data_IF_783814436511
#
_entry.id   IF_783814436511
#
_cell.length_a   1.000
_cell.length_b   1.000
_cell.length_c   1.000
_cell.angle_alpha   90.00
_cell.angle_beta   90.00
_cell.angle_gamma   90.00
#
_symmetry.space_group_name_H-M   'P 1'
#
loop_
_entity.id
_entity.type
_entity.pdbx_description
1 polymer ?
#
# COMPACT_ATOMS: atom_id res chain seq x y z
N UNK A 1 -13.69 0.25 28.17
CA UNK A 1 -12.61 1.07 27.22
C UNK A 1 -12.70 2.35 28.58
N UNK A 2 -11.81 3.13 28.67
CA UNK A 2 -11.47 4.43 29.21
C UNK A 2 -10.94 5.15 28.80
N UNK A 3 -10.98 6.57 29.22
CA UNK A 3 -10.01 7.67 28.46
C UNK A 3 -7.90 7.56 28.62
N UNK A 4 -7.74 6.54 29.19
CA UNK A 4 -6.29 6.21 29.16
C UNK A 4 -6.35 5.14 28.19
N UNK A 5 -7.17 3.79 28.51
CA UNK A 5 -7.22 2.84 27.53
C UNK A 5 -7.40 3.59 26.12
N UNK A 6 -8.18 4.28 25.91
CA UNK A 6 -8.22 5.13 24.53
C UNK A 6 -7.08 5.81 23.66
N UNK A 7 -6.10 6.40 24.45
CA UNK A 7 -4.88 6.78 24.50
C UNK A 7 -3.49 5.63 24.06
N UNK A 8 -3.70 4.45 25.02
CA UNK A 8 -2.89 3.39 24.59
C UNK A 8 -3.76 2.84 23.56
N UNK A 9 -4.27 2.47 23.04
CA UNK A 9 -4.82 2.58 22.06
C UNK A 9 -4.61 3.63 20.90
N UNK A 10 -5.15 4.82 20.92
CA UNK A 10 -4.27 5.65 20.10
C UNK A 10 -3.08 5.35 19.48
N UNK A 11 -2.26 5.39 20.37
CA UNK A 11 -0.86 5.16 20.51
C UNK A 11 -0.24 3.99 19.79
N UNK A 12 -1.20 2.45 20.26
CA UNK A 12 -0.60 1.92 19.15
C UNK A 12 -0.52 1.65 18.36
N UNK A 13 -2.09 2.25 17.50
CA UNK A 13 -2.97 2.36 16.15
C UNK A 13 -1.65 3.50 15.04
N UNK A 14 -1.14 4.39 15.94
CA UNK A 14 -0.63 5.04 15.00
C UNK A 14 0.58 4.68 15.05
N UNK A 15 1.58 4.33 16.19
CA UNK A 15 2.97 3.03 15.72
C UNK A 15 2.78 2.22 15.01
N UNK A 16 1.78 1.36 14.55
CA UNK A 16 1.69 -0.19 13.98
C UNK A 16 0.89 0.20 12.92
N UNK A 17 -0.61 0.75 12.86
CA UNK A 17 -1.55 0.81 12.09
C UNK A 17 -2.67 -0.18 11.82
N UNK A 18 -2.32 -1.31 12.48
CA UNK A 18 -3.25 -2.40 12.80
C UNK A 18 -3.02 -3.28 13.72
N UNK A 19 -3.58 -3.79 14.24
CA UNK A 19 -4.49 -4.73 15.23
C UNK A 19 -4.98 -5.71 14.85
N UNK A 20 -4.39 -7.54 15.45
CA UNK A 20 -5.35 -8.27 15.03
C UNK A 20 -5.38 -8.84 16.75
N UNK A 21 -6.73 -9.63 16.74
CA UNK A 21 -7.12 -9.92 18.03
C UNK A 21 -6.74 -11.74 18.42
N UNK A 22 -6.70 -12.11 16.96
CA UNK A 22 -5.98 -13.77 16.49
C UNK A 22 -5.45 -13.06 14.78
N UNK A 23 -4.10 -13.96 14.80
CA UNK A 23 -3.94 -13.83 13.63
C UNK A 23 -3.32 -15.64 13.15
N UNK A 24 -3.86 -15.96 11.99
CA UNK A 24 -2.95 -17.12 11.64
C UNK A 24 -2.19 -17.03 11.02
N UNK A 25 -1.74 -16.06 10.62
CA UNK A 25 -0.51 -15.81 9.88
C UNK A 25 1.22 -15.56 10.40
N UNK A 26 0.80 -14.87 11.42
CA UNK A 26 1.98 -14.71 12.67
C UNK A 26 1.71 -14.17 13.87
N UNK A 27 2.58 -14.65 14.60
CA UNK A 27 2.48 -14.18 16.19
C UNK A 27 1.96 -12.93 16.70
N UNK A 28 0.49 -12.91 17.38
CA UNK A 28 0.03 -11.54 17.94
C UNK A 28 0.78 -11.72 19.40
N UNK A 29 0.74 -10.05 19.55
CA UNK A 29 1.98 -9.80 20.77
C UNK A 29 1.25 -9.93 21.71
N UNK A 30 1.24 -10.34 23.27
CA UNK A 30 0.23 -9.84 24.58
C UNK A 30 0.28 -8.78 24.65
N UNK A 31 0.29 -7.57 24.19
CA UNK A 31 0.36 -5.86 23.87
C UNK A 31 -0.86 -5.95 23.10
N UNK A 32 -0.57 -6.61 21.96
CA UNK A 32 -1.34 -6.40 20.77
C UNK A 32 -3.08 -6.76 20.89
N UNK A 33 -2.72 -8.13 21.48
CA UNK A 33 -4.23 -8.60 22.13
C UNK A 33 -4.61 -8.06 23.24
N UNK A 34 -4.22 -7.88 24.19
CA UNK A 34 -4.73 -6.40 24.89
C UNK A 34 -5.48 -5.36 24.66
N UNK A 35 -4.83 -5.00 23.35
CA UNK A 35 -5.34 -3.80 23.06
C UNK A 35 -6.63 -3.93 21.75
N UNK A 36 -6.34 -5.04 21.22
CA UNK A 36 -7.48 -5.85 20.28
C UNK A 36 -8.74 -6.16 20.86
N UNK A 37 -8.61 -6.41 22.12
CA UNK A 37 -9.62 -6.48 23.13
C UNK A 37 -10.25 -5.66 23.58
N UNK A 38 -9.58 -4.43 24.02
CA UNK A 38 -10.08 -3.18 24.36
C UNK A 38 -11.07 -2.21 23.68
N UNK A 39 -10.70 -2.74 22.36
CA UNK A 39 -11.14 -1.83 21.31
C UNK A 39 -12.67 -2.84 20.76
N UNK A 40 -12.35 -4.12 20.95
CA UNK A 40 -13.87 -5.37 20.37
C UNK A 40 -14.70 -4.83 21.70
N UNK A 41 -14.31 -5.02 22.90
CA UNK A 41 -14.62 -5.04 24.00
C UNK A 41 -15.98 -3.87 24.46
N UNK A 42 -15.07 -2.67 23.82
CA UNK A 42 -15.36 -1.24 23.93
C UNK A 42 -17.09 -0.91 23.99
N UNK A 43 -17.51 -0.60 24.91
CA UNK A 43 -19.22 -0.15 24.44
C UNK A 43 -19.34 1.11 23.38
N UNK A 44 -20.45 1.44 22.92
CA UNK A 44 -20.40 2.09 21.59
C UNK A 44 -20.25 3.80 22.10
N UNK A 45 -20.44 3.82 23.14
CA UNK A 45 -20.16 5.62 23.36
C UNK A 45 -18.86 5.72 23.40
N UNK A 46 -18.07 4.96 23.54
CA UNK A 46 -16.58 4.65 24.11
C UNK A 46 -15.89 4.92 22.39
N UNK A 47 -16.68 3.83 21.97
CA UNK A 47 -16.57 3.36 20.40
C UNK A 47 -17.07 4.70 19.97
N UNK A 48 -17.52 5.51 19.65
CA UNK A 48 -17.81 6.47 19.25
C UNK A 48 -16.91 8.21 19.45
N UNK A 49 -16.72 7.91 20.31
CA UNK A 49 -16.07 8.65 20.96
C UNK A 49 -14.16 9.46 20.83
N UNK A 50 -14.13 7.54 20.48
CA UNK A 50 -12.36 7.58 19.55
C UNK A 50 -12.67 7.08 18.18
N UNK A 51 -13.49 7.58 17.69
CA UNK A 51 -14.28 7.61 15.96
C UNK A 51 -13.95 8.87 16.10
N UNK A 52 -14.54 10.02 16.78
CA UNK A 52 -14.81 11.39 16.63
C UNK A 52 -13.47 12.00 16.50
N UNK A 53 -12.70 11.74 17.66
CA UNK A 53 -11.37 11.77 18.20
C UNK A 53 -10.36 11.71 16.88
N UNK A 54 -10.96 10.35 16.36
CA UNK A 54 -9.86 9.87 15.47
C UNK A 54 -9.97 11.11 13.87
N UNK A 55 -11.52 11.06 13.48
CA UNK A 55 -12.03 12.43 12.91
C UNK A 55 -10.73 13.42 13.05
N UNK A 56 -10.91 14.10 13.66
CA UNK A 56 -10.83 15.18 14.02
C UNK A 56 -8.92 15.31 13.52
N UNK A 57 -8.05 14.18 13.47
CA UNK A 57 -7.14 14.18 12.88
C UNK A 57 -6.86 13.46 11.68
N UNK A 58 -8.52 13.42 11.15
CA UNK A 58 -8.16 12.72 9.34
C UNK A 58 -8.00 11.36 9.05
N UNK A 59 -8.27 10.97 10.63
CA UNK A 59 -8.38 9.48 10.44
C UNK A 59 -9.93 8.75 10.41
N UNK A 60 -9.71 7.21 10.10
CA UNK A 60 -10.45 6.40 10.88
C UNK A 60 -10.14 4.95 10.98
N UNK A 61 -11.01 4.45 12.20
CA UNK A 61 -10.84 3.11 12.30
C UNK A 61 -11.98 2.24 11.32
N UNK A 62 -10.62 1.35 11.04
CA UNK A 62 -11.73 0.53 10.36
C UNK A 62 -11.67 -1.33 10.78
N UNK A 63 -13.20 -2.07 10.56
CA UNK A 63 -12.75 -2.96 11.35
C UNK A 63 -13.34 -4.55 10.47
N UNK A 64 -12.44 -5.15 10.87
CA UNK A 64 -13.08 -6.02 9.68
C UNK A 64 -12.67 -7.52 10.36
N UNK A 65 -13.89 -8.28 9.90
CA UNK A 65 -13.99 -9.73 10.40
C UNK A 65 -13.62 -10.81 9.17
N UNK A 66 -13.55 -12.09 10.02
CA UNK A 66 -13.37 -13.44 8.74
C UNK A 66 -14.56 -13.16 7.17
N UNK A 67 -15.68 -12.88 7.74
CA UNK A 67 -16.33 -12.78 7.04
C UNK A 67 -16.51 -11.36 5.87
N UNK A 68 -16.16 -10.91 6.30
CA UNK A 68 -16.13 -9.32 5.31
C UNK A 68 -14.34 -9.52 4.47
N UNK A 69 -13.14 -10.29 4.98
CA UNK A 69 -12.25 -10.30 3.70
C UNK A 69 -11.65 -11.71 4.52
N UNK A 70 -10.87 -12.65 3.35
CA UNK A 70 -10.17 -13.57 3.52
C UNK A 70 -8.88 -13.06 4.01
N UNK A 71 -8.59 -14.51 4.27
CA UNK A 71 -6.89 -14.20 5.36
C UNK A 71 -7.27 -13.74 6.98
N UNK A 72 -8.26 -13.32 7.06
CA UNK A 72 -8.88 -13.22 8.66
C UNK A 72 -8.98 -14.62 9.41
N UNK A 73 -8.59 -14.85 10.58
CA UNK A 73 -8.20 -16.17 11.08
C UNK A 73 -10.19 -16.20 11.70
N UNK A 74 -10.58 -16.86 11.65
CA UNK A 74 -11.86 -17.57 12.08
C UNK A 74 -12.07 -17.00 13.54
N UNK A 75 -13.09 -16.05 13.71
CA UNK A 75 -13.41 -15.17 15.20
C UNK A 75 -12.12 -14.65 15.95
N UNK A 76 -11.70 -14.13 14.61
CA UNK A 76 -10.63 -12.44 14.90
C UNK A 76 -11.59 -11.64 13.92
N UNK A 77 -10.84 -10.36 14.77
CA UNK A 77 -11.26 -9.35 14.47
C UNK A 77 -9.99 -8.00 14.27
N UNK A 78 -10.06 -7.47 13.47
CA UNK A 78 -8.46 -6.32 12.65
C UNK A 78 -9.29 -5.15 12.94
N UNK A 79 -8.81 -4.41 13.73
CA UNK A 79 -8.47 -2.85 13.71
C UNK A 79 -7.78 -2.67 12.74
N UNK A 80 -8.01 -1.50 11.85
CA UNK A 80 -6.77 -0.38 11.07
C UNK A 80 -7.74 0.50 10.97
N UNK A 81 -6.00 1.55 11.64
CA UNK A 81 -6.18 2.82 11.43
C UNK A 81 -6.14 3.46 9.93
N UNK A 82 -7.04 3.40 9.25
CA UNK A 82 -6.90 4.01 7.83
C UNK A 82 -6.89 5.66 7.60
N UNK A 83 -6.38 6.33 6.79
CA UNK A 83 -6.70 7.62 6.27
C UNK A 83 -8.13 8.05 5.48
N UNK A 84 -8.51 9.36 6.02
CA UNK A 84 -9.51 9.38 5.30
C UNK A 84 -8.99 9.84 3.79
N UNK A 85 -10.38 9.88 2.34
CA UNK A 85 -9.38 9.82 1.44
C UNK A 85 -9.75 11.28 1.25
N UNK A 86 -10.43 12.35 2.19
CA UNK A 86 -10.87 13.49 1.56
C UNK A 86 -9.81 14.49 2.73
N UNK A 87 -9.04 13.91 3.17
CA UNK A 87 -7.72 14.89 4.66
C UNK A 87 -6.14 14.25 4.43
N UNK A 88 -5.73 15.45 4.47
CA UNK A 88 -4.35 15.18 4.77
C UNK A 88 -3.91 14.71 6.04
N UNK A 89 -4.11 13.42 6.24
CA UNK A 89 -3.51 13.35 7.85
C UNK A 89 -2.00 14.04 8.26
N UNK A 90 -1.71 14.43 9.30
CA UNK A 90 -0.67 15.55 9.55
C UNK A 90 -0.01 14.52 10.32
N UNK A 91 0.42 13.18 10.19
CA UNK A 91 1.48 12.26 10.84
C UNK A 91 2.13 11.65 9.76
N UNK A 92 1.23 11.21 8.62
CA UNK A 92 2.10 10.65 7.40
C UNK A 92 2.99 12.05 6.78
N UNK A 93 3.87 12.54 7.50
CA UNK A 93 4.83 13.63 7.05
C UNK A 93 5.97 13.45 6.35
N UNK A 94 5.63 13.81 5.00
CA UNK A 94 6.34 13.48 3.50
C UNK A 94 8.44 13.68 4.41
N UNK A 95 8.22 14.42 5.83
CA UNK A 95 9.92 15.00 5.89
C UNK A 95 10.19 13.24 6.59
N UNK A 96 8.85 12.45 7.41
CA UNK A 96 9.60 10.98 7.44
C UNK A 96 10.40 10.08 6.41
N UNK A 97 9.76 9.95 5.49
CA UNK A 97 9.51 10.28 4.08
C UNK A 97 11.43 10.24 3.51
N UNK A 98 11.26 11.86 3.35
CA UNK A 98 12.57 12.40 3.09
C UNK A 98 13.60 12.18 4.00
N UNK A 99 13.56 12.38 5.07
CA UNK A 99 14.59 11.59 5.94
C UNK A 99 14.86 10.60 5.48
N UNK A 100 14.42 9.25 5.53
CA UNK A 100 15.08 8.15 5.13
C UNK A 100 15.37 7.96 3.84
N UNK A 101 14.69 9.05 3.36
CA UNK A 101 15.63 8.85 1.59
C UNK A 101 17.59 9.49 1.53
N UNK A 102 17.02 9.85 2.49
CA UNK A 102 18.24 10.80 2.25
C UNK A 102 19.50 10.08 3.30
N UNK A 103 19.39 9.38 3.67
CA UNK A 103 19.37 8.22 4.49
C UNK A 103 20.83 7.62 3.59
N UNK A 104 20.30 7.53 2.13
CA UNK A 104 20.67 6.28 0.91
C UNK A 104 22.00 7.79 0.11
N UNK A 105 23.09 6.92 0.17
CA UNK A 105 24.28 7.79 -0.43
C UNK A 105 23.79 7.82 -1.96
N UNK A 106 24.17 9.42 -2.21
CA UNK A 106 23.42 9.90 -3.90
C UNK A 106 21.93 10.49 -4.18
N UNK A 107 21.38 10.22 -2.75
CA UNK A 107 20.48 11.27 -3.08
C UNK A 107 20.54 12.76 -2.13
N UNK A 108 20.66 13.42 -2.31
CA UNK A 108 21.86 14.73 -2.08
C UNK A 108 19.99 15.87 -1.58
N UNK A 109 18.93 16.09 -1.79
CA UNK A 109 18.32 16.91 -1.51
C UNK A 109 16.53 16.16 -1.33
N UNK A 110 16.01 16.88 -0.29
CA UNK A 110 14.47 16.54 -0.52
C UNK A 110 13.49 16.20 -1.72
N UNK A 111 13.95 16.71 -3.31
CA UNK A 111 13.28 16.61 -3.98
C UNK A 111 13.90 15.05 -4.99
N UNK A 112 15.17 15.06 -5.00
CA UNK A 112 15.43 13.86 -5.45
C UNK A 112 14.92 13.16 -4.68
N UNK A 113 14.74 12.81 -3.44
CA UNK A 113 14.36 12.20 -2.11
C UNK A 113 12.47 11.72 -2.64
N UNK A 114 11.81 12.77 -3.11
CA UNK A 114 10.75 12.74 -3.79
C UNK A 114 10.53 12.35 -4.64
N UNK A 115 11.17 12.51 -5.46
CA UNK A 115 11.60 11.69 -6.76
C UNK A 115 11.41 10.15 -6.84
N UNK A 116 12.55 9.85 -6.02
CA UNK A 116 12.52 8.38 -6.03
C UNK A 116 11.53 7.60 -5.55
N UNK A 117 10.74 8.11 -4.23
CA UNK A 117 9.80 7.74 -3.50
C UNK A 117 8.77 7.78 -4.68
N UNK A 118 8.67 8.32 -5.18
CA UNK A 118 7.62 8.61 -6.27
C UNK A 118 7.36 7.71 -7.27
N UNK A 119 8.66 7.23 -7.96
CA UNK A 119 8.95 6.45 -9.26
C UNK A 119 8.49 4.86 -8.43
N UNK A 120 9.85 4.77 -6.95
CA UNK A 120 9.33 3.47 -6.63
C UNK A 120 7.87 3.05 -5.98
N UNK A 121 6.92 3.89 -5.74
CA UNK A 121 5.58 4.22 -5.64
C UNK A 121 4.99 3.71 -6.88
N UNK A 122 5.23 3.57 -7.86
CA UNK A 122 4.71 3.55 -9.16
C UNK A 122 4.94 2.18 -9.63
N UNK A 123 6.01 1.64 -9.38
CA UNK A 123 6.80 0.54 -9.89
C UNK A 123 6.24 -0.37 -8.93
N UNK A 124 6.49 -0.08 -7.48
CA UNK A 124 5.60 -1.08 -6.58
C UNK A 124 3.89 -1.08 -7.13
N UNK A 125 3.08 -0.24 -7.52
CA UNK A 125 1.64 0.04 -7.99
C UNK A 125 1.83 -1.29 -8.97
N UNK A 126 2.97 -1.28 -9.89
CA UNK A 126 2.83 -1.89 -10.87
C UNK A 126 3.13 -3.23 -11.26
N UNK A 127 3.80 -3.83 -10.34
CA UNK A 127 4.36 -5.42 -9.19
C UNK A 127 2.95 -5.57 -8.67
N UNK A 128 2.31 -5.09 -7.63
CA UNK A 128 1.37 -5.57 -7.04
C UNK A 128 0.13 -5.22 -7.68
N UNK A 129 -0.25 -4.69 -9.08
CA UNK A 129 -1.66 -4.25 -9.53
C UNK A 129 -1.55 -4.92 -10.74
N UNK A 130 -0.74 -4.12 -11.86
CA UNK A 130 -0.97 -4.16 -13.60
C UNK A 130 0.09 -5.39 -13.86
N UNK A 131 0.65 -5.86 -13.21
CA UNK A 131 1.54 -7.24 -13.80
C UNK A 131 0.90 -8.59 -13.12
N UNK A 132 0.09 -8.42 -12.16
CA UNK A 132 -0.80 -9.74 -11.63
C UNK A 132 -2.38 -9.23 -12.61
N UNK A 133 -2.54 -8.84 -13.09
CA UNK A 133 -3.82 -7.93 -13.47
C UNK A 133 -5.27 -7.75 -12.52
N UNK A 134 -4.66 -7.28 -11.46
CA UNK A 134 -5.24 -7.08 -10.10
C UNK A 134 -5.96 -5.63 -10.41
N UNK A 135 -7.55 -5.52 -10.45
CA UNK A 135 -7.81 -4.48 -10.27
C UNK A 135 -7.98 -3.95 -8.72
N UNK A 136 -7.72 -2.73 -8.34
CA UNK A 136 -7.79 -1.84 -6.87
C UNK A 136 -9.00 -2.17 -6.62
N UNK A 137 -9.76 -2.64 -6.94
CA UNK A 137 -11.26 -3.57 -6.19
C UNK A 137 -11.51 -4.47 -5.66
N UNK A 138 -10.20 -5.64 -6.27
CA UNK A 138 -9.67 -6.46 -5.77
C UNK A 138 -9.06 -7.15 -3.98
N UNK A 139 -9.79 -6.38 -2.93
CA UNK A 139 -9.23 -6.24 -1.75
C UNK A 139 -9.08 -7.51 -1.35
N UNK A 140 -10.01 -8.42 -1.01
CA UNK A 140 -9.56 -9.79 -1.00
C UNK A 140 -8.94 -10.22 -1.36
N UNK A 141 -8.00 -10.59 -2.21
CA UNK A 141 -6.63 -11.16 -2.36
C UNK A 141 -5.67 -10.42 -2.31
N UNK A 142 -6.06 -9.84 -1.30
CA UNK A 142 -4.27 -8.77 -0.77
C UNK A 142 -3.67 -10.13 -0.07
N UNK A 143 -4.23 -11.37 0.55
CA UNK A 143 -2.98 -12.52 0.95
C UNK A 143 -2.36 -13.42 0.05
N UNK A 144 -2.80 -13.11 -1.34
CA UNK A 144 -1.85 -13.49 -2.18
C UNK A 144 -0.98 -12.77 -3.10
N UNK A 145 -0.76 -11.12 -2.35
CA UNK A 145 -0.51 -10.57 -3.29
C UNK A 145 0.97 -10.44 -2.49
N UNK A 146 1.67 -11.30 -3.07
CA UNK A 146 3.29 -11.01 -2.50
C UNK A 146 4.34 -10.90 -3.55
N UNK A 147 5.41 -10.67 -3.14
CA UNK A 147 6.64 -9.96 -3.73
C UNK A 147 7.73 -10.16 -3.46
N UNK A 148 9.19 -10.99 -4.06
CA UNK A 148 10.38 -10.79 -3.13
C UNK A 148 10.91 -9.69 -3.82
N UNK A 149 11.89 -9.00 -2.74
CA UNK A 149 12.84 -7.95 -2.97
C UNK A 149 13.44 -7.82 -4.10
N UNK A 150 14.17 -9.23 -4.50
CA UNK A 150 14.91 -9.02 -6.02
C UNK A 150 14.13 -8.94 -6.75
N UNK A 151 13.13 -9.23 -6.91
CA UNK A 151 11.73 -8.66 -8.20
C UNK A 151 11.67 -7.58 -8.49
N UNK A 152 11.34 -6.97 -7.41
CA UNK A 152 11.17 -5.21 -6.75
C UNK A 152 12.22 -4.98 -7.51
N UNK A 153 13.87 -4.95 -6.74
CA UNK A 153 15.08 -4.49 -7.49
C UNK A 153 14.87 -4.57 -8.90
N UNK A 154 14.80 -5.55 -9.50
CA UNK A 154 14.88 -6.01 -10.57
C UNK A 154 14.55 -5.46 -11.89
N UNK A 155 12.70 -5.21 -11.36
CA UNK A 155 11.65 -4.09 -12.20
C UNK A 155 12.42 -2.76 -12.27
N UNK A 156 12.93 -2.25 -10.77
CA UNK A 156 13.58 -0.65 -10.95
C UNK A 156 14.62 -0.44 -11.83
N UNK A 157 15.72 -1.87 -12.04
CA UNK A 157 16.57 -1.82 -12.96
C UNK A 157 16.20 -1.81 -14.34
N UNK A 158 14.91 -2.44 -14.72
CA UNK A 158 14.32 -2.57 -15.89
C UNK A 158 13.98 -1.23 -16.29
N UNK A 159 13.14 -0.77 -15.27
CA UNK A 159 12.97 0.52 -15.66
C UNK A 159 13.40 1.90 -16.11
N UNK A 160 14.46 1.61 -15.35
CA UNK A 160 15.54 2.62 -15.40
C UNK A 160 16.77 2.48 -16.48
N UNK A 161 16.81 1.25 -17.20
CA UNK A 161 17.40 0.60 -18.33
C UNK A 161 16.29 0.66 -19.72
N UNK A 162 15.21 0.43 -19.44
CA UNK A 162 14.24 -0.05 -20.64
C UNK A 162 13.56 1.26 -21.18
N UNK A 163 13.16 2.14 -19.67
CA UNK A 163 12.45 3.72 -19.96
C UNK A 163 13.08 5.02 -20.12
N UNK A 164 13.63 4.87 -19.00
CA UNK A 164 14.36 6.32 -18.85
C UNK A 164 16.22 6.70 -19.57
N UNK A 165 16.66 5.45 -19.56
CA UNK A 165 18.37 5.76 -19.99
C UNK A 165 18.28 6.32 -21.64
N UNK A 166 16.95 4.94 -22.25
CA UNK A 166 16.38 5.05 -23.58
C UNK A 166 15.62 6.75 -23.92
N UNK A 167 15.66 7.88 -23.15
CA UNK A 167 14.88 8.79 -23.34
C UNK A 167 16.10 9.86 -23.40
N UNK A 168 15.78 10.23 -25.19
CA UNK A 168 17.00 11.84 -25.24
C UNK A 168 17.05 12.71 -24.68
N UNK A 169 18.15 13.25 -23.73
CA UNK A 169 17.89 14.55 -22.94
C UNK A 169 17.61 15.62 -23.85
N UNK A 170 17.96 15.88 -25.26
CA UNK A 170 18.03 16.87 -25.94
C UNK A 170 16.25 17.10 -26.02
N UNK A 171 15.51 15.99 -26.12
CA UNK A 171 13.92 16.11 -26.27
C UNK A 171 13.58 16.42 -25.16
N UNK A 172 13.76 16.84 -23.62
CA UNK A 172 13.31 17.21 -22.75
C UNK A 172 13.11 18.17 -22.14
N UNK A 173 12.14 19.24 -21.61
CA UNK A 173 12.27 20.76 -21.43
C UNK A 173 12.54 20.86 -19.83
N UNK A 174 12.39 19.72 -19.34
CA UNK A 174 12.92 19.64 -17.94
C UNK A 174 13.55 18.31 -17.91
N UNK A 175 14.90 18.31 -17.34
CA UNK A 175 15.77 17.10 -17.28
C UNK A 175 15.71 16.48 -15.40
N UNK A 176 14.93 17.05 -14.23
CA UNK A 176 15.47 16.99 -13.40
C UNK A 176 15.11 15.90 -12.99
N UNK A 177 13.57 15.58 -13.45
CA UNK A 177 13.69 13.95 -13.09
C UNK A 177 14.88 12.87 -13.55
N UNK A 178 14.88 13.29 -14.71
CA UNK A 178 15.95 12.11 -15.69
C UNK A 178 17.39 11.83 -15.40
N UNK A 179 17.73 13.36 -14.95
CA UNK A 179 19.07 13.38 -13.97
C UNK A 179 19.15 12.58 -12.41
N UNK A 180 17.72 12.95 -11.86
CA UNK A 180 17.85 12.21 -10.68
C UNK A 180 17.71 10.87 -10.48
N UNK A 181 17.22 10.35 -11.80
CA UNK A 181 16.71 8.97 -11.58
C UNK A 181 17.90 8.51 -12.60
N UNK A 182 19.17 8.80 -13.25
CA UNK A 182 20.16 8.55 -14.00
C UNK A 182 21.70 9.18 -13.27
N UNK A 183 21.43 9.56 -12.29
CA UNK A 183 22.87 9.96 -11.39
C UNK A 183 23.21 8.88 -10.28
N UNK A 184 22.13 8.07 -9.81
CA UNK A 184 22.99 7.07 -8.75
C UNK A 184 23.20 6.04 -10.18
N UNK A 185 24.50 5.50 -8.73
CA UNK A 185 25.08 4.05 -9.31
C UNK A 185 24.55 2.86 -9.09
N UNK A 186 25.31 2.26 -9.87
CA UNK A 186 23.85 0.79 -9.54
C UNK A 186 24.29 0.25 -8.62
N UNK A 187 25.08 0.24 -7.65
CA UNK A 187 24.83 -0.75 -6.47
C UNK A 187 24.18 0.28 -5.75
N UNK A 188 23.34 1.85 -5.29
CA UNK A 188 23.10 2.57 -4.54
C UNK A 188 21.49 2.25 -5.23
N UNK A 189 21.26 1.35 -6.37
CA UNK A 189 19.72 1.74 -6.46
C UNK A 189 19.19 0.54 -5.40
N UNK A 190 20.21 -0.35 -5.51
CA UNK A 190 19.35 -1.73 -4.20
C UNK A 190 18.99 -0.90 -2.66
N UNK A 191 19.79 -0.40 -2.32
CA UNK A 191 20.05 0.75 -1.06
C UNK A 191 18.56 1.62 -0.77
N UNK A 192 18.49 2.45 -2.15
CA UNK A 192 17.28 3.15 -2.28
C UNK A 192 15.83 2.33 -2.07
N UNK A 193 16.06 1.01 -3.16
CA UNK A 193 14.96 0.40 -3.07
C UNK A 193 14.84 -0.52 -1.00
N UNK A 194 15.29 -0.44 -0.65
CA UNK A 194 15.25 -0.89 0.77
C UNK A 194 15.10 -0.17 1.66
N UNK A 195 15.66 1.27 1.57
CA UNK A 195 15.21 2.50 2.21
C UNK A 195 13.27 2.99 1.66
N UNK A 196 13.15 2.48 0.71
CA UNK A 196 11.56 2.71 0.48
C UNK A 196 10.77 1.17 0.89
N UNK A 197 11.10 0.05 0.89
CA UNK A 197 10.52 -0.86 1.43
C UNK A 197 10.46 -1.20 2.84
N UNK A 198 11.12 -0.39 3.70
CA UNK A 198 11.20 -0.16 5.15
C UNK A 198 10.35 0.58 5.48
N UNK A 199 10.33 2.00 5.02
CA UNK A 199 9.10 3.08 5.09
C UNK A 199 7.31 2.53 4.39
N UNK A 200 7.52 1.26 3.31
CA UNK A 200 6.65 0.83 3.34
C UNK A 200 6.25 0.12 4.78
N UNK A 201 7.16 -0.48 4.98
CA UNK A 201 6.21 -1.68 6.15
C UNK A 201 6.10 -1.09 7.42
N UNK A 202 7.13 0.29 7.58
CA UNK A 202 7.20 1.32 9.05
C UNK A 202 5.79 2.15 8.97
N UNK A 203 5.08 2.04 7.69
CA UNK A 203 3.64 2.41 7.58
C UNK A 203 2.92 1.98 7.15
N UNK A 204 3.00 0.86 8.03
CA UNK A 204 1.76 -0.50 7.88
C UNK A 204 1.39 -0.93 6.35
N UNK A 205 2.09 -0.35 5.37
CA UNK A 205 1.38 -0.75 3.81
C UNK A 205 1.98 -1.82 3.18
N UNK A 206 3.57 -2.35 3.83
CA UNK A 206 3.69 -3.55 3.04
C UNK A 206 3.97 -4.22 4.79
N UNK A 207 3.89 -5.73 4.33
CA UNK A 207 4.38 -6.90 5.80
C UNK A 207 5.35 -7.68 4.92
N UNK A 208 6.42 -7.93 5.75
CA UNK A 208 7.46 -8.95 5.36
C UNK A 208 7.09 -9.95 6.07
N UNK A 209 6.72 -10.94 5.06
CA UNK A 209 6.34 -12.45 5.37
C UNK A 209 7.21 -13.55 5.65
N UNK A 210 8.82 -13.25 5.04
CA UNK A 210 9.75 -13.89 5.33
C UNK A 210 10.96 -12.89 4.88
N UNK A 211 12.27 -13.63 4.98
CA UNK A 211 13.15 -13.09 4.93
C UNK A 211 12.91 -12.09 3.45
N UNK A 212 13.23 -11.15 3.07
CA UNK A 212 13.17 -10.37 1.44
C UNK A 212 12.51 -10.61 1.16
N UNK A 213 10.61 -11.28 1.77
CA UNK A 213 9.40 -11.23 0.68
C UNK A 213 8.29 -10.53 1.67
N UNK A 214 7.99 -9.73 0.93
CA UNK A 214 6.68 -8.52 0.97
C UNK A 214 5.60 -8.88 0.64
N UNK A 215 4.31 -8.53 1.32
CA UNK A 215 2.84 -8.48 1.06
C UNK A 215 2.56 -7.46 1.31
N UNK A 216 1.48 -6.52 0.11
CA UNK A 216 0.69 -5.77 0.50
C UNK A 216 -0.17 -6.01 1.87
N UNK A 217 -0.09 -5.07 2.73
CA UNK A 217 -0.98 -5.36 3.63
C UNK A 217 -2.65 -5.05 3.49
N UNK A 218 -3.90 -5.45 4.83
CA UNK A 218 -5.06 -5.34 4.87
C UNK A 218 -4.91 -3.96 4.67
N UNK A 219 -4.24 -2.69 5.29
CA UNK A 219 -4.74 -1.51 5.59
C UNK A 219 -4.66 -0.78 3.70
N UNK A 220 -3.21 -1.26 2.95
CA UNK A 220 -2.95 -0.69 1.71
C UNK A 220 -4.02 -1.28 0.89
N UNK A 221 -4.19 -2.43 1.07
CA UNK A 221 -5.43 -2.64 -0.22
C UNK A 221 -6.15 -1.86 -0.18
N UNK A 222 -7.21 -2.19 1.40
CA UNK A 222 -8.38 -1.08 1.63
C UNK A 222 -7.92 0.30 1.56
N UNK A 223 -6.77 1.39 1.82
CA UNK A 223 -6.50 2.35 1.02
C UNK A 223 -6.85 2.62 -0.11
N UNK A 224 -6.42 1.57 -1.15
CA UNK A 224 -6.22 1.86 -2.75
C UNK A 224 -7.65 1.84 -3.44
N UNK A 225 -8.57 0.83 -2.61
CA UNK A 225 -9.76 0.40 -2.81
C UNK A 225 -10.29 1.63 -2.84
N UNK A 226 -10.55 2.49 -2.14
CA UNK A 226 -11.20 4.07 -1.14
C UNK A 226 -10.84 4.89 -1.85
N UNK A 227 -10.07 4.75 -1.85
CA UNK A 227 -9.52 6.24 -2.98
C UNK A 227 -9.75 5.81 -4.48
N UNK A 228 -9.50 4.67 -5.21
CA UNK A 228 -9.75 4.31 -6.19
C UNK A 228 -11.12 4.28 -6.40
N UNK A 229 -12.40 4.03 -5.82
CA UNK A 229 -13.71 4.40 -5.54
C UNK A 229 -14.07 5.73 -5.85
N UNK A 230 -13.55 7.04 -4.93
CA UNK A 230 -14.37 7.41 -4.36
C UNK A 230 -13.43 8.75 -5.46
N UNK A 231 -12.03 8.31 -6.06
CA UNK A 231 -11.10 9.66 -6.86
C UNK A 231 -11.27 9.29 -8.27
N UNK A 232 -10.77 8.14 -8.44
CA UNK A 232 -10.26 7.76 -9.99
C UNK A 232 -12.00 7.08 -10.32
N UNK A 233 -12.30 6.12 -9.89
CA UNK A 233 -14.05 5.65 -10.48
C UNK A 233 -14.89 6.42 -11.13
N UNK A 234 -15.34 7.44 -10.59
CA UNK A 234 -16.02 8.30 -11.34
C UNK A 234 -15.74 9.57 -12.18
N UNK A 235 -14.33 9.30 -12.48
CA UNK A 235 -13.65 10.14 -13.62
C UNK A 235 -13.42 9.01 -14.75
N UNK A 236 -13.31 7.85 -14.59
CA UNK A 236 -13.53 6.89 -15.74
C UNK A 236 -14.20 7.10 -16.48
N UNK A 237 -14.68 6.50 -17.75
CA UNK A 237 -16.01 6.41 -18.20
C UNK A 237 -16.12 5.12 -18.53
N UNK A 238 -17.65 4.97 -17.94
CA UNK A 238 -18.70 4.68 -17.25
C UNK A 238 -18.95 3.15 -17.90
N UNK A 239 -18.26 1.62 -17.85
CA UNK A 239 -18.23 1.05 -18.74
C UNK A 239 -19.49 0.67 -18.81
N UNK A 240 -19.82 0.29 -19.95
CA UNK A 240 -21.29 -0.43 -20.10
C UNK A 240 -21.11 -1.87 -19.93
N UNK A 241 -21.91 -1.84 -18.67
CA UNK A 241 -22.02 -2.84 -17.91
C UNK A 241 -22.82 -4.54 -18.91
N UNK A 242 -23.60 -3.90 -19.49
CA UNK A 242 -23.83 -5.15 -20.76
C UNK A 242 -22.27 -5.18 -21.80
N UNK A 243 -22.12 -4.36 -22.29
CA UNK A 243 -20.91 -4.42 -23.23
C UNK A 243 -19.63 -5.15 -22.17
N UNK A 244 -19.55 -5.43 -21.04
CA UNK A 244 -18.26 -6.03 -20.07
C UNK A 244 -19.02 -7.27 -20.06
N UNK A 245 -19.92 -7.83 -19.57
CA UNK A 245 -20.90 -8.68 -19.63
C UNK A 245 -21.05 -9.28 -20.62
N UNK A 246 -21.23 -9.22 -21.92
CA UNK A 246 -21.06 -9.59 -23.30
C UNK A 246 -19.66 -10.45 -23.52
N UNK A 247 -18.49 -9.80 -23.06
CA UNK A 247 -17.30 -9.94 -23.27
C UNK A 247 -16.83 -11.11 -22.70
N UNK A 248 -17.23 -11.16 -21.34
CA UNK A 248 -17.49 -12.48 -20.22
C UNK A 248 -18.18 -14.17 -21.15
N UNK A 249 -19.05 -13.67 -21.47
CA UNK A 249 -20.18 -14.38 -22.00
C UNK A 249 -19.73 -14.94 -23.19
N UNK A 250 -19.15 -14.31 -24.04
CA UNK A 250 -18.65 -14.53 -25.45
C UNK A 250 -17.12 -15.61 -24.92
N UNK A 251 -17.39 -16.79 -24.74
CA UNK A 251 -16.09 -17.92 -24.91
C UNK A 251 -15.56 -17.68 -26.04
N UNK A 252 -14.14 -17.18 -25.90
CA UNK A 252 -13.73 -16.97 -27.25
C UNK A 252 -13.34 -18.33 -27.64
N UNK A 253 -14.16 -19.32 -28.25
CA UNK A 253 -13.94 -20.27 -29.38
C UNK A 253 -12.31 -20.13 -30.21
N UNK A 254 -11.31 -20.29 -29.35
CA UNK A 254 -9.93 -20.56 -30.73
C UNK A 254 -10.74 -21.38 -31.59
N UNK A 255 -11.15 -20.66 -32.49
CA UNK A 255 -11.13 -21.55 -33.88
C UNK A 255 -9.37 -21.58 -34.81
N UNK A 256 -8.77 -22.15 -34.09
CA UNK A 256 -7.85 -22.73 -34.72
C UNK A 256 -8.47 -23.34 -36.35
N UNK A 257 -8.27 -22.70 -37.28
CA UNK A 257 -8.30 -23.33 -38.92
C UNK A 257 -7.36 -22.45 -39.36
N UNK A 258 -5.82 -23.56 -39.22
CA UNK A 258 -4.75 -23.52 -40.46
C UNK A 258 -5.50 -23.62 -41.92
N UNK A 259 -5.43 -22.60 -42.36
CA UNK A 259 -4.94 -22.80 -44.09
C UNK A 259 -4.15 -22.18 -44.42
N UNK A 260 -3.25 -22.96 -44.87
CA UNK A 260 -2.01 -22.88 -46.66
C UNK A 260 -1.42 -21.50 -46.50
#
# INVERSE_FOLDING_TARGET
MNNSDMGRVHAYLLRHRFIETKSSRRNVSREEREIATLLRDADAAMRNQFEEFLDGQGLQLVAFTSFDVKGIASGATVFMLARKPDSAPPFWGTERLVSRMLQVRGINNDAEARIWFTQLWFLLLDLLYTRKNRSPNAMQDWVDTTFVKEVFIDAVKDYLNDQVRKIDPATLEVDRVYKTLTGLKEGAIAQVCNAFLELMVDAGLAEEVSKDAYRQSLLFAYEMKTHFDRQLAPLLPAQDQFAAATQILVERTEEETEDM
#
